data_IF_882420844208
#
_entry.id   IF_882420844208
#
_cell.length_a   1.000
_cell.length_b   1.000
_cell.length_c   1.000
_cell.angle_alpha   90.00
_cell.angle_beta   90.00
_cell.angle_gamma   90.00
#
_symmetry.space_group_name_H-M   'P 1'
#
loop_
_entity.id
_entity.type
_entity.pdbx_description
1 polymer ?
#
# COMPACT_ATOMS: atom_id res chain seq x y z
N UNK A 1 -26.15 35.13 14.44
CA UNK A 1 -26.53 34.33 13.81
C UNK A 1 -25.54 34.38 12.95
N UNK A 2 -24.82 33.19 12.96
CA UNK A 2 -25.14 32.46 12.07
C UNK A 2 -25.01 33.35 10.27
N UNK A 3 -24.05 33.06 9.30
CA UNK A 3 -23.55 31.82 8.66
C UNK A 3 -23.31 31.60 7.06
N UNK A 4 -23.01 30.97 6.75
CA UNK A 4 -21.47 29.92 7.08
C UNK A 4 -20.06 30.36 6.22
N UNK A 5 -18.96 29.72 6.05
CA UNK A 5 -17.93 29.07 5.82
C UNK A 5 -18.28 27.57 5.01
N UNK A 6 -18.48 27.63 4.10
CA UNK A 6 -18.68 26.36 3.23
C UNK A 6 -17.57 26.59 1.52
N UNK A 7 -17.31 25.34 1.04
CA UNK A 7 -16.36 24.32 1.57
C UNK A 7 -15.46 24.10 0.56
N UNK A 8 -14.11 24.20 1.22
CA UNK A 8 -13.03 23.34 0.42
C UNK A 8 -13.16 21.40 0.61
N UNK A 9 -13.69 21.29 -0.44
CA UNK A 9 -13.83 19.79 -0.34
C UNK A 9 -12.96 18.76 -1.29
N UNK A 10 -12.37 18.10 -1.09
CA UNK A 10 -10.97 17.29 -1.47
C UNK A 10 -11.29 16.14 -1.77
N UNK A 11 -10.35 15.07 -2.06
CA UNK A 11 -10.49 13.65 -1.73
C UNK A 11 -10.90 12.87 -3.06
N UNK A 12 -10.24 11.93 -3.86
CA UNK A 12 -10.59 10.76 -4.88
C UNK A 12 -10.76 11.10 -6.14
N UNK A 13 -11.02 12.22 -6.97
CA UNK A 13 -12.12 12.43 -7.76
C UNK A 13 -11.38 12.25 -9.40
N UNK A 14 -11.97 12.63 -10.29
CA UNK A 14 -12.56 11.65 -11.07
C UNK A 14 -12.50 12.31 -13.09
N UNK A 15 -13.03 12.21 -14.21
CA UNK A 15 -12.11 10.72 -14.55
C UNK A 15 -12.61 11.19 -16.02
N UNK A 16 -12.31 9.94 -17.30
CA UNK A 16 -12.70 10.28 -18.27
C UNK A 16 -12.33 9.10 -19.59
N UNK A 17 -13.23 8.58 -20.28
CA UNK A 17 -13.56 7.93 -21.60
C UNK A 17 -12.58 6.78 -22.26
N UNK A 18 -12.59 5.85 -22.40
CA UNK A 18 -12.60 5.10 -23.62
C UNK A 18 -11.34 4.47 -24.52
N UNK A 19 -11.26 3.04 -24.70
CA UNK A 19 -10.69 2.87 -25.73
C UNK A 19 -9.79 1.87 -25.87
N UNK A 20 -10.32 0.35 -26.13
CA UNK A 20 -9.60 -0.79 -26.45
C UNK A 20 -10.19 -1.43 -27.58
N UNK A 21 -8.99 -2.59 -28.23
CA UNK A 21 -9.16 -3.68 -28.59
C UNK A 21 -8.12 -4.90 -28.31
N UNK A 22 -8.19 -6.00 -27.06
CA UNK A 22 -8.38 -7.17 -27.70
C UNK A 22 -7.57 -8.01 -28.26
N UNK A 23 -6.48 -8.92 -28.49
CA UNK A 23 -6.51 -10.57 -28.15
C UNK A 23 -5.34 -11.07 -28.35
N UNK A 24 -4.88 -12.36 -28.47
CA UNK A 24 -5.78 -13.70 -27.74
C UNK A 24 -4.85 -14.71 -27.65
N UNK A 25 -4.74 -15.76 -26.19
CA UNK A 25 -4.22 -17.10 -26.03
C UNK A 25 -2.60 -17.03 -26.27
N UNK A 26 -1.92 -18.64 -25.99
CA UNK A 26 -2.94 -19.76 -25.54
C UNK A 26 -1.66 -20.05 -24.59
N UNK A 27 -2.05 -21.40 -23.57
CA UNK A 27 -1.96 -22.83 -22.85
C UNK A 27 -0.44 -23.28 -23.02
N UNK A 28 -0.08 -23.96 -22.07
CA UNK A 28 -0.35 -24.99 -20.92
C UNK A 28 0.80 -25.52 -20.42
N UNK A 29 0.65 -25.39 -18.99
CA UNK A 29 1.16 -27.02 -17.92
C UNK A 29 2.99 -27.12 -17.93
N UNK A 30 3.14 -27.81 -16.22
CA UNK A 30 3.81 -27.58 -15.87
C UNK A 30 5.45 -27.33 -15.21
N UNK A 31 5.52 -27.12 -14.21
CA UNK A 31 6.62 -26.97 -13.18
C UNK A 31 6.26 -26.70 -11.69
N UNK A 32 6.15 -27.16 -10.81
CA UNK A 32 5.72 -26.45 -9.24
C UNK A 32 7.20 -26.45 -8.69
N UNK A 33 7.73 -25.49 -9.55
CA UNK A 33 9.06 -24.66 -8.64
C UNK A 33 8.45 -23.52 -9.30
N UNK A 34 7.35 -22.37 -8.14
CA UNK A 34 7.93 -21.53 -8.71
C UNK A 34 8.93 -20.14 -8.66
N UNK A 35 10.03 -20.68 -9.63
CA UNK A 35 10.73 -19.99 -9.78
C UNK A 35 10.06 -18.47 -10.33
N UNK A 36 9.47 -17.76 -9.45
CA UNK A 36 9.01 -16.24 -10.20
C UNK A 36 9.81 -15.61 -11.50
N UNK A 37 9.57 -15.84 -12.77
CA UNK A 37 10.40 -15.51 -13.95
C UNK A 37 10.40 -13.43 -13.46
N UNK A 38 11.46 -13.03 -13.15
CA UNK A 38 12.28 -11.93 -12.56
C UNK A 38 12.50 -11.68 -14.21
N UNK A 39 11.66 -11.01 -14.76
CA UNK A 39 11.75 -10.31 -16.06
C UNK A 39 11.65 -9.19 -16.06
N UNK A 40 12.63 -8.23 -16.62
CA UNK A 40 12.11 -6.59 -16.61
C UNK A 40 12.57 -5.59 -15.85
N UNK A 41 12.07 -5.97 -14.14
CA UNK A 41 12.56 -5.08 -13.05
C UNK A 41 10.84 -4.82 -12.89
N UNK A 42 9.92 -4.93 -13.46
CA UNK A 42 8.73 -4.87 -13.44
C UNK A 42 8.23 -5.02 -11.91
N UNK A 43 6.87 -4.11 -11.16
CA UNK A 43 6.15 -4.48 -10.02
C UNK A 43 5.63 -5.70 -10.10
N UNK A 44 5.58 -6.62 -9.21
CA UNK A 44 5.12 -7.54 -9.34
C UNK A 44 3.80 -7.03 -8.07
N UNK A 45 2.62 -7.97 -8.92
CA UNK A 45 1.26 -8.13 -8.44
C UNK A 45 0.74 -9.35 -8.44
N UNK A 46 0.24 -10.22 -7.32
CA UNK A 46 -0.04 -11.68 -7.28
C UNK A 46 -0.97 -12.10 -7.86
N UNK A 47 -1.07 -13.04 -8.81
CA UNK A 47 -2.07 -13.66 -9.13
C UNK A 47 -3.31 -13.53 -8.42
N UNK A 48 -4.95 -13.08 -8.25
CA UNK A 48 -5.93 -12.95 -8.14
C UNK A 48 -5.53 -12.04 -6.75
N UNK A 49 -5.61 -10.68 -6.80
CA UNK A 49 -5.13 -9.70 -6.71
C UNK A 49 -6.60 -8.49 -7.65
N UNK A 50 -7.52 -8.29 -6.96
CA UNK A 50 -8.77 -7.11 -7.90
C UNK A 50 -8.91 -5.85 -7.16
N UNK A 51 -8.93 -4.57 -8.26
CA UNK A 51 -9.30 -3.60 -7.56
C UNK A 51 -10.65 -3.56 -7.76
N UNK A 52 -11.17 -2.87 -6.83
CA UNK A 52 -12.53 -2.26 -6.83
C UNK A 52 -12.53 -0.95 -6.27
N UNK A 53 -14.11 -0.60 -6.72
CA UNK A 53 -14.37 0.31 -6.26
C UNK A 53 -14.92 0.31 -4.86
N UNK A 54 -14.34 1.70 -3.87
CA UNK A 54 -14.74 1.77 -2.86
C UNK A 54 -16.34 3.18 -2.32
N UNK A 55 -16.31 3.29 -3.36
CA UNK A 55 -17.74 4.72 -3.62
C UNK A 55 -16.58 5.82 -3.39
N UNK A 56 -17.10 6.66 -2.53
CA UNK A 56 -16.34 8.40 -2.42
C UNK A 56 -14.91 7.96 -1.89
N UNK A 57 -14.80 6.67 -1.22
CA UNK A 57 -13.24 6.29 -0.69
C UNK A 57 -12.58 6.28 -1.14
N UNK A 58 -12.95 6.10 -2.84
CA UNK A 58 -11.99 5.56 -4.23
C UNK A 58 -12.03 4.18 -4.63
N UNK A 59 -10.37 3.62 -4.32
CA UNK A 59 -10.31 2.07 -4.94
C UNK A 59 -9.45 1.80 -3.77
N UNK A 60 -9.81 0.13 -3.81
CA UNK A 60 -9.12 -0.56 -3.68
C UNK A 60 -8.78 -1.91 -3.72
N UNK A 61 -7.85 -2.65 -3.21
CA UNK A 61 -7.61 -4.27 -3.53
C UNK A 61 -8.42 -5.25 -2.61
N UNK A 62 -9.07 -6.15 -3.55
CA UNK A 62 -9.29 -7.52 -2.85
C UNK A 62 -8.38 -8.72 -3.26
N UNK A 63 -9.02 -9.46 -2.36
CA UNK A 63 -8.45 -11.41 -2.35
C UNK A 63 -9.59 -11.51 -3.57
N UNK A 64 -9.44 -12.47 -4.74
CA UNK A 64 -10.15 -13.28 -6.02
C UNK A 64 -10.28 -14.44 -5.19
N UNK A 65 -8.94 -14.95 -4.86
CA UNK A 65 -8.72 -16.17 -4.03
C UNK A 65 -8.14 -16.25 -2.27
N UNK A 66 -8.10 -17.40 -2.22
CA UNK A 66 -7.29 -17.92 -0.60
C UNK A 66 -5.79 -17.31 -0.96
N UNK A 67 -5.01 -16.90 -0.28
CA UNK A 67 -3.99 -16.79 -0.12
C UNK A 67 -3.66 -17.23 1.15
N UNK A 68 -2.06 -17.74 1.26
CA UNK A 68 -1.54 -18.22 2.85
C UNK A 68 -0.90 -17.45 3.46
N UNK A 69 -0.74 -17.62 4.62
CA UNK A 69 0.47 -17.01 5.63
C UNK A 69 1.60 -17.11 4.67
N UNK A 70 3.03 -15.94 5.42
CA UNK A 70 3.71 -16.22 4.32
C UNK A 70 4.06 -15.75 2.28
N UNK A 71 2.82 -16.19 1.63
CA UNK A 71 2.62 -15.44 0.29
C UNK A 71 2.85 -13.93 0.11
N UNK A 72 3.37 -13.72 -0.71
CA UNK A 72 3.94 -12.57 -1.38
C UNK A 72 2.65 -12.37 -1.98
N UNK A 73 2.48 -10.96 -1.80
CA UNK A 73 1.09 -10.17 -2.52
C UNK A 73 1.95 -9.22 -3.29
N UNK A 74 2.83 -8.19 -2.77
CA UNK A 74 3.33 -7.55 -3.68
C UNK A 74 4.92 -6.97 -3.87
N UNK A 75 5.21 -7.36 -4.95
CA UNK A 75 6.99 -6.27 -4.61
C UNK A 75 7.45 -5.43 -5.63
N UNK A 76 7.32 -4.45 -4.97
CA UNK A 76 7.12 -3.13 -5.88
C UNK A 76 8.64 -2.71 -6.12
N UNK A 77 8.14 -2.05 -7.45
CA UNK A 77 9.68 -1.45 -8.12
C UNK A 77 9.60 -0.58 -9.21
N UNK A 78 10.55 0.17 -9.34
CA UNK A 78 10.11 1.92 -9.93
C UNK A 78 11.58 2.94 -10.07
N UNK A 79 11.04 4.30 -9.89
CA UNK A 79 12.48 4.90 -9.42
C UNK A 79 12.47 5.54 -8.20
N UNK A 80 13.48 5.73 -7.33
CA UNK A 80 13.50 6.63 -6.25
C UNK A 80 13.53 7.66 -6.58
N UNK A 81 13.10 8.57 -5.35
CA UNK A 81 12.96 10.49 -5.78
C UNK A 81 13.36 10.42 -3.98
N UNK A 82 13.48 11.41 -3.28
CA UNK A 82 14.00 12.23 -2.19
C UNK A 82 12.74 12.90 -1.76
N UNK A 83 12.80 13.22 -0.77
CA UNK A 83 11.36 14.13 0.06
C UNK A 83 11.14 15.36 -0.11
N UNK A 84 12.16 15.92 -0.52
CA UNK A 84 12.20 17.24 -1.68
C UNK A 84 11.63 17.19 -3.13
N UNK A 85 11.94 16.36 -3.73
CA UNK A 85 11.19 16.11 -4.99
C UNK A 85 9.91 15.44 -4.62
N UNK A 86 9.55 14.60 -3.85
CA UNK A 86 7.59 14.37 -3.36
C UNK A 86 7.12 15.83 -2.73
N UNK A 87 7.41 16.52 -1.95
CA UNK A 87 7.00 18.03 -1.62
C UNK A 87 6.93 18.67 -3.11
N UNK A 88 7.25 18.85 -4.70
CA UNK A 88 6.85 19.03 -5.62
C UNK A 88 5.86 18.67 -5.98
N UNK A 89 5.10 17.12 -5.91
CA UNK A 89 4.26 16.39 -6.43
C UNK A 89 2.94 17.08 -6.03
N UNK A 90 1.76 16.79 -6.70
CA UNK A 90 0.05 16.93 -6.06
C UNK A 90 0.41 15.57 -4.99
N UNK A 91 -0.89 16.39 -4.43
CA UNK A 91 -1.80 15.03 -3.39
C UNK A 91 -2.06 13.83 -3.87
N UNK A 92 -2.10 13.66 -5.17
CA UNK A 92 -2.42 12.71 -6.12
C UNK A 92 -1.77 11.75 -5.82
N UNK A 93 -0.14 12.23 -6.63
CA UNK A 93 0.98 11.67 -6.84
C UNK A 93 1.01 11.06 -5.42
N UNK A 94 1.57 12.06 -4.33
CA UNK A 94 2.08 11.64 -3.12
C UNK A 94 1.73 10.59 -2.97
N UNK A 95 -0.05 10.07 -2.70
CA UNK A 95 -0.74 8.95 -2.56
C UNK A 95 -0.63 7.43 -3.13
N UNK A 96 0.47 7.92 -3.86
CA UNK A 96 0.86 6.32 -4.95
C UNK A 96 2.14 6.08 -4.52
N UNK A 97 3.07 6.53 -3.48
CA UNK A 97 4.41 6.63 -3.09
C UNK A 97 4.38 5.35 -2.10
N UNK A 98 5.51 4.77 -2.15
CA UNK A 98 5.89 3.74 -1.05
C UNK A 98 7.03 4.33 -0.62
N UNK A 99 7.19 4.64 0.97
CA UNK A 99 8.52 4.82 1.77
C UNK A 99 9.51 4.16 1.94
N UNK A 100 10.68 4.08 1.30
CA UNK A 100 11.62 3.11 0.89
C UNK A 100 12.69 2.89 1.78
N UNK A 101 13.40 4.17 2.26
CA UNK A 101 14.08 4.79 3.39
C UNK A 101 14.11 6.06 4.21
N UNK A 102 14.55 6.62 4.93
CA UNK A 102 14.54 7.81 5.53
C UNK A 102 14.00 8.69 4.45
N UNK A 103 15.32 9.24 3.77
CA UNK A 103 14.50 10.25 2.17
C UNK A 103 15.00 9.30 1.24
N UNK A 104 14.20 8.15 0.75
CA UNK A 104 13.89 7.39 -0.45
C UNK A 104 12.13 6.95 -0.54
N UNK A 105 11.65 7.36 -1.73
CA UNK A 105 10.28 7.42 -1.64
C UNK A 105 10.40 6.41 -3.18
N UNK A 106 9.70 5.36 -3.63
CA UNK A 106 9.99 4.75 -4.70
C UNK A 106 8.21 5.07 -5.06
N UNK A 107 8.39 5.44 -6.26
CA UNK A 107 7.34 5.90 -7.06
C UNK A 107 7.22 4.72 -8.67
N UNK A 108 6.42 3.89 -8.82
CA UNK A 108 6.07 2.96 -10.21
C UNK A 108 6.15 3.22 -11.34
N UNK A 109 5.95 2.92 -12.25
CA UNK A 109 5.82 2.95 -13.37
C UNK A 109 4.64 4.50 -13.93
N UNK A 110 4.20 5.40 -14.61
CA UNK A 110 3.29 5.96 -14.81
C UNK A 110 1.91 5.57 -15.05
N UNK A 111 1.65 4.18 -15.30
CA UNK A 111 0.25 3.70 -15.40
C UNK A 111 0.30 3.17 -13.87
N UNK A 112 -0.73 3.64 -12.63
CA UNK A 112 -0.64 2.99 -11.64
C UNK A 112 -1.33 1.12 -11.92
N UNK A 113 -0.30 0.48 -10.85
CA UNK A 113 -0.68 -0.96 -11.05
C UNK A 113 -1.42 -1.69 -9.76
N UNK A 114 -2.00 -2.48 -10.24
CA UNK A 114 -3.14 -3.47 -8.91
C UNK A 114 -2.43 -3.24 -7.31
N UNK A 115 -1.13 -3.08 -7.21
CA UNK A 115 -0.16 -2.87 -5.70
C UNK A 115 -0.74 -1.10 -5.48
N UNK A 116 -0.66 -0.51 -6.37
CA UNK A 116 -0.98 1.31 -5.60
C UNK A 116 -2.09 1.39 -5.22
N UNK A 117 -2.75 0.32 -5.49
CA UNK A 117 -4.35 0.13 -4.58
C UNK A 117 -4.54 -0.48 -2.87
N UNK A 118 -3.16 -0.81 -2.54
CA UNK A 118 -3.47 -1.36 -1.56
C UNK A 118 -3.73 -0.68 -0.23
N UNK A 119 -4.25 -0.68 0.01
CA UNK A 119 -4.84 0.71 1.48
C UNK A 119 -4.46 0.36 2.71
N UNK A 120 -4.67 1.34 3.48
CA UNK A 120 -4.47 1.15 4.85
C UNK A 120 -5.10 0.72 5.95
N UNK A 121 -4.94 -0.47 6.34
CA UNK A 121 -5.90 -0.74 8.02
C UNK A 121 -5.23 -0.58 8.84
N UNK A 122 -5.89 -0.59 10.10
CA UNK A 122 -5.53 -0.45 11.62
C UNK A 122 -5.62 -1.52 12.19
N UNK A 123 -6.02 -2.93 11.56
CA UNK A 123 -5.77 -3.91 11.70
C UNK A 123 -6.03 -4.90 10.38
N UNK A 124 -4.64 -4.74 9.91
CA UNK A 124 -4.29 -5.33 8.61
C UNK A 124 -3.81 -6.82 8.31
N UNK A 125 -3.65 -7.28 7.30
CA UNK A 125 -3.29 -8.86 7.25
C UNK A 125 -2.58 -8.94 6.00
N UNK A 126 -1.55 -7.85 5.87
CA UNK A 126 -0.29 -8.24 5.10
C UNK A 126 0.62 -6.95 5.92
N UNK A 127 2.08 -7.40 5.60
CA UNK A 127 3.15 -6.62 6.36
C UNK A 127 4.34 -7.09 5.35
N UNK A 128 5.59 -6.11 5.61
CA UNK A 128 7.04 -6.30 4.86
C UNK A 128 7.98 -7.49 5.15
N UNK A 129 8.80 -7.62 4.56
CA UNK A 129 9.98 -8.51 4.64
C UNK A 129 11.05 -7.79 4.15
N UNK A 130 10.82 -7.21 3.52
CA UNK A 130 12.05 -5.95 2.77
C UNK A 130 11.16 -4.75 2.56
N UNK A 131 12.14 -3.64 2.23
CA UNK A 131 11.54 -2.47 2.09
C UNK A 131 10.83 -2.14 0.85
N UNK A 132 10.57 -3.11 -0.21
CA UNK A 132 9.60 -3.58 -1.41
C UNK A 132 8.64 -4.89 -1.57
N UNK A 133 8.71 -5.65 -0.49
CA UNK A 133 8.41 -6.66 -0.39
C UNK A 133 7.07 -6.92 0.31
N UNK A 134 6.06 -6.97 -0.19
CA UNK A 134 4.52 -7.23 1.09
C UNK A 134 4.21 -8.69 0.81
N UNK A 135 4.11 -9.57 2.27
CA UNK A 135 3.30 -10.63 2.22
C UNK A 135 2.55 -10.76 3.08
N UNK A 136 1.73 -12.03 2.96
CA UNK A 136 0.40 -12.52 3.61
C UNK A 136 0.99 -12.44 5.25
N UNK A 137 0.73 -11.77 6.33
CA UNK A 137 0.93 -11.71 7.20
C UNK A 137 0.06 -13.55 8.53
N UNK A 138 -0.90 -13.60 8.05
CA UNK A 138 -2.21 -14.44 8.04
C UNK A 138 -2.95 -15.16 6.85
N UNK A 139 -3.19 -16.46 6.68
CA UNK A 139 -4.21 -16.86 6.10
C UNK A 139 -5.71 -15.57 5.22
N UNK A 140 -5.16 -15.32 4.40
CA UNK A 140 -6.68 -14.15 3.56
C UNK A 140 -7.60 -15.52 2.47
N UNK A 141 -8.84 -14.69 2.93
CA UNK A 141 -9.77 -15.69 2.03
C UNK A 141 -10.52 -14.73 1.23
N UNK A 142 -10.64 -15.34 0.23
CA UNK A 142 -11.15 -14.70 -1.34
C UNK A 142 -12.77 -13.68 -0.80
N UNK A 143 -12.50 -12.90 -1.53
CA UNK A 143 -13.36 -11.40 -0.86
C UNK A 143 -12.55 -10.38 0.52
N UNK A 144 -11.42 -10.68 0.67
CA UNK A 144 -11.25 -10.20 1.71
C UNK A 144 -10.54 -8.80 1.17
N UNK A 145 -10.01 -7.91 1.86
CA UNK A 145 -9.39 -6.72 1.59
C UNK A 145 -8.19 -6.68 1.89
N UNK A 146 -7.18 -6.44 0.82
CA UNK A 146 -5.59 -6.77 1.12
C UNK A 146 -5.09 -5.10 1.69
N UNK A 147 -4.43 -5.29 3.06
CA UNK A 147 -4.17 -3.72 3.91
C UNK A 147 -3.22 -4.12 4.02
N UNK A 148 -2.25 -3.10 4.66
CA UNK A 148 -0.97 -3.60 5.17
C UNK A 148 -1.40 -1.96 6.20
N UNK A 149 -0.49 -1.46 7.72
CA UNK A 149 -0.62 -0.66 8.03
C UNK A 149 0.31 0.22 8.29
N UNK A 150 0.17 1.93 7.70
CA UNK A 150 1.13 2.40 7.05
C UNK A 150 2.08 2.88 8.22
N UNK A 151 1.92 2.93 9.50
CA UNK A 151 3.19 2.53 10.40
C UNK A 151 4.24 1.64 9.84
N UNK A 152 3.96 0.83 9.53
CA UNK A 152 5.01 -0.40 8.42
C UNK A 152 6.18 0.14 7.98
N UNK A 153 5.52 1.19 7.32
CA UNK A 153 6.73 2.38 6.25
C UNK A 153 7.03 4.05 6.52
N UNK A 154 5.69 4.22 7.15
CA UNK A 154 5.87 6.13 6.73
C UNK A 154 5.99 6.68 7.72
N UNK A 155 7.01 7.31 7.76
CA UNK A 155 7.53 8.14 8.94
C UNK A 155 7.45 9.60 8.18
N UNK A 156 6.69 10.02 7.62
CA UNK A 156 7.11 11.61 7.22
C UNK A 156 5.46 12.19 7.81
N UNK A 157 5.40 13.26 8.25
CA UNK A 157 3.98 13.81 7.94
C UNK A 157 3.48 14.10 7.01
N UNK A 158 3.73 14.81 5.90
CA UNK A 158 3.34 14.33 4.62
C UNK A 158 2.19 13.07 3.98
N UNK A 159 2.31 12.22 4.72
CA UNK A 159 1.06 11.05 4.62
C UNK A 159 -0.06 10.87 5.37
N UNK A 160 0.37 12.09 6.44
CA UNK A 160 -1.17 12.07 7.12
C UNK A 160 -2.69 12.09 6.40
N UNK A 161 -3.56 11.09 7.34
CA UNK A 161 -5.17 11.58 6.29
C UNK A 161 -5.87 10.74 7.26
N UNK A 162 -7.17 10.84 7.38
CA UNK A 162 -8.54 10.29 8.44
C UNK A 162 -8.87 9.28 7.82
N UNK A 163 -8.76 8.55 9.00
CA UNK A 163 -8.96 6.67 8.86
C UNK A 163 -10.53 6.10 8.90
N UNK A 164 -10.79 6.35 7.39
CA UNK A 164 -11.93 5.13 7.64
C UNK A 164 -12.17 3.70 7.32
N UNK A 165 -10.88 3.26 7.79
CA UNK A 165 -11.18 1.93 7.23
C UNK A 165 -12.23 1.13 8.59
N UNK A 166 -12.91 1.11 9.27
CA UNK A 166 -13.96 0.89 10.45
C UNK A 166 -13.77 -0.38 10.96
N UNK A 167 -12.56 -0.65 10.94
CA UNK A 167 -11.79 -1.80 12.10
C UNK A 167 -12.06 -1.46 13.69
N UNK A 168 -11.90 -1.98 14.62
CA UNK A 168 -12.53 -1.98 15.80
C UNK A 168 -11.28 -1.18 16.32
N UNK A 169 -9.96 -1.24 15.90
CA UNK A 169 -8.66 -0.33 16.79
C UNK A 169 -8.60 0.87 15.54
N UNK A 170 -9.60 1.30 14.71
CA UNK A 170 -9.54 2.23 13.91
C UNK A 170 -9.03 3.39 14.72
N UNK A 171 -7.84 4.24 14.37
CA UNK A 171 -7.08 4.69 14.99
C UNK A 171 -7.48 6.22 14.53
N UNK A 172 -8.39 6.49 13.85
CA UNK A 172 -9.33 7.74 13.35
C UNK A 172 -8.19 8.73 12.21
N UNK A 173 -7.15 8.64 12.43
CA UNK A 173 -6.11 9.55 12.12
C UNK A 173 -5.05 8.89 11.76
N UNK A 174 -4.02 8.68 11.01
CA UNK A 174 -3.16 8.12 10.58
C UNK A 174 -2.02 9.38 10.58
N UNK A 175 -0.85 9.28 10.98
CA UNK A 175 0.17 10.31 10.95
C UNK A 175 1.36 9.70 10.51
N UNK A 176 2.28 10.05 10.39
CA UNK A 176 4.64 9.74 10.11
C UNK A 176 4.85 9.59 11.40
N UNK A 177 4.55 9.65 12.58
CA UNK A 177 5.02 9.22 13.62
C UNK A 177 4.58 8.11 14.38
N UNK A 178 3.01 7.26 13.62
CA UNK A 178 2.50 6.33 14.08
C UNK A 178 3.11 5.29 14.71
N UNK A 179 4.86 4.82 13.88
CA UNK A 179 5.35 3.83 14.43
C UNK A 179 6.37 4.10 15.91
N UNK A 180 5.97 4.95 16.50
CA UNK A 180 6.60 5.28 17.96
C UNK A 180 5.45 4.46 19.00
N UNK A 181 4.22 4.54 18.38
CA UNK A 181 2.97 3.99 18.93
C UNK A 181 3.63 2.55 19.83
N UNK A 182 3.63 1.86 21.20
CA UNK A 182 4.08 0.87 21.40
C UNK A 182 3.23 -0.38 21.15
N UNK A 183 1.82 -0.16 21.10
CA UNK A 183 1.08 -1.08 21.17
C UNK A 183 1.28 -2.10 19.14
N UNK A 184 1.93 -1.00 18.17
CA UNK A 184 2.06 -1.04 16.72
C UNK A 184 3.33 -1.73 16.88
N UNK A 185 4.36 -0.85 17.69
CA UNK A 185 5.89 -1.53 18.20
C UNK A 185 5.82 -3.68 18.15
N UNK A 186 4.33 -3.47 19.28
CA UNK A 186 4.37 -5.39 19.51
C UNK A 186 3.75 -6.13 18.44
N UNK A 187 2.56 -5.56 18.06
CA UNK A 187 1.64 -5.73 17.19
C UNK A 187 2.23 -6.25 16.00
N UNK A 188 3.51 -5.52 15.28
CA UNK A 188 4.31 -5.65 13.87
C UNK A 188 5.24 -5.71 14.10
N UNK A 189 6.36 -6.58 15.58
CA UNK A 189 7.33 -7.27 15.23
C UNK A 189 7.37 -7.82 14.36
N UNK A 190 8.61 -7.59 13.49
CA UNK A 190 8.68 -8.49 12.70
C UNK A 190 8.26 -8.14 11.12
N UNK A 191 7.20 -7.38 11.03
CA UNK A 191 6.74 -6.37 9.83
C UNK A 191 6.86 -4.96 9.62
N UNK A 192 7.18 -4.46 9.76
CA UNK A 192 8.21 -3.15 9.81
C UNK A 192 9.00 -3.35 8.34
N UNK A 193 8.87 -2.11 7.90
CA UNK A 193 10.09 -1.86 6.69
C UNK A 193 11.43 -1.93 7.12
N UNK A 194 12.21 -2.46 6.79
CA UNK A 194 13.93 -2.22 7.12
C UNK A 194 14.27 -0.59 8.00
N UNK A 195 13.43 0.38 7.51
CA UNK A 195 13.85 1.78 7.52
C UNK A 195 13.23 2.32 9.30
N UNK A 196 12.33 1.77 8.91
CA UNK A 196 11.04 1.90 10.37
C UNK A 196 11.62 1.06 11.17
N UNK A 197 12.22 -0.22 11.02
CA UNK A 197 12.88 -1.14 12.47
C UNK A 197 13.76 -0.56 12.77
N UNK A 198 14.84 0.47 11.94
CA UNK A 198 16.19 0.71 12.51
C UNK A 198 15.26 2.11 13.14
N UNK A 199 14.57 2.96 12.82
CA UNK A 199 14.16 4.02 13.87
C UNK A 199 13.74 3.40 15.08
N UNK A 200 12.82 2.38 14.90
CA UNK A 200 12.02 1.93 16.54
C UNK A 200 13.37 1.17 17.59
N UNK A 201 14.83 0.95 16.57
CA UNK A 201 15.30 0.36 17.37
C UNK A 201 16.63 1.82 18.34
N UNK A 202 16.54 2.78 17.27
CA UNK A 202 17.33 3.80 17.70
C UNK A 202 16.16 4.51 18.66
N UNK A 203 15.57 3.95 19.06
CA UNK A 203 14.32 5.03 19.99
C UNK A 203 14.15 4.39 21.17
N UNK A 204 15.09 3.29 21.32
CA UNK A 204 14.98 2.46 22.54
C UNK A 204 16.10 2.43 22.91
N UNK A 205 17.59 3.21 22.87
CA UNK A 205 18.50 3.54 23.39
C UNK A 205 18.43 5.06 23.61
#
# INVERSE_FOLDING_TARGET
MLGAHLEHQHFNRQPLAFGIPIFSHASKLLVWFTRLKMSDGTTYSAPGLKVVSLGSRGRGVVAERNFKQGEVIAIWRGSIITEREVLQLSDSERSQLLQVDQDAFLITNKALLTVDYINHSCEPNCGFTDNTTLVAMRDIKAGEAITFDYAMSDTKPIFAFDCWCSTSKCRKKIIGNDWQLADLQERYAGWFAPHVARLIKQSQH
#
